data_IF_937384048772
#
_entry.id   IF_937384048772
#
_cell.length_a   1.000
_cell.length_b   1.000
_cell.length_c   1.000
_cell.angle_alpha   90.00
_cell.angle_beta   90.00
_cell.angle_gamma   90.00
#
_symmetry.space_group_name_H-M   'P 1'
#
loop_
_entity.id
_entity.type
_entity.pdbx_description
1 polymer ?
#
# COMPACT_ATOMS: atom_id res chain seq x y z
N UNK A 1 -3.57 16.10 -14.49
CA UNK A 1 -2.89 14.38 -15.39
C UNK A 1 -4.04 13.79 -15.00
N UNK A 2 -4.80 13.65 -15.98
CA UNK A 2 -5.81 12.42 -16.19
C UNK A 2 -5.43 11.23 -15.71
N UNK A 3 -6.32 10.24 -15.29
CA UNK A 3 -6.47 8.72 -15.32
C UNK A 3 -5.72 7.57 -15.81
N UNK A 4 -5.89 8.50 -17.24
CA UNK A 4 -4.96 7.86 -18.53
C UNK A 4 -3.45 7.67 -18.12
N UNK A 5 -2.73 8.73 -17.33
CA UNK A 5 -1.19 8.34 -16.52
C UNK A 5 -1.05 7.21 -15.63
N UNK A 6 -1.98 6.89 -14.76
CA UNK A 6 -2.47 5.76 -13.95
C UNK A 6 -2.04 4.52 -14.34
N UNK A 7 -3.03 4.49 -15.29
CA UNK A 7 -3.51 3.59 -16.30
C UNK A 7 -2.62 2.84 -17.40
N UNK A 8 -1.37 4.05 -17.39
CA UNK A 8 -0.10 3.67 -18.18
C UNK A 8 1.05 3.46 -17.45
N UNK A 9 1.10 3.85 -16.05
CA UNK A 9 1.98 3.31 -14.94
C UNK A 9 1.77 2.17 -14.89
N UNK A 10 0.23 1.62 -14.67
CA UNK A 10 0.10 0.02 -14.43
C UNK A 10 0.55 -0.66 -15.68
N UNK A 11 0.83 -0.16 -16.51
CA UNK A 11 0.76 -1.05 -17.91
C UNK A 11 2.31 -0.76 -18.28
N UNK A 12 3.13 -0.13 -17.92
CA UNK A 12 4.77 -0.03 -18.23
C UNK A 12 5.35 -1.01 -17.62
N UNK A 13 4.65 -2.15 -16.85
CA UNK A 13 6.03 -3.43 -16.26
C UNK A 13 5.26 -4.17 -17.66
N UNK A 14 4.35 -3.72 -18.34
CA UNK A 14 3.32 -5.08 -19.36
C UNK A 14 4.82 -5.18 -20.98
N UNK A 15 5.32 -3.85 -20.77
CA UNK A 15 5.86 -3.49 -22.37
C UNK A 15 7.06 -4.23 -22.42
N UNK A 16 7.46 -4.31 -21.31
CA UNK A 16 9.16 -5.39 -21.11
C UNK A 16 9.57 -6.28 -20.59
N UNK A 17 8.28 -7.07 -21.04
CA UNK A 17 8.10 -8.71 -20.77
C UNK A 17 9.15 -9.68 -20.00
N UNK A 18 9.05 -9.04 -19.02
CA UNK A 18 9.40 -9.35 -17.68
C UNK A 18 8.87 -8.93 -16.38
N UNK A 19 7.70 -9.59 -15.70
CA UNK A 19 7.89 -8.60 -14.65
C UNK A 19 9.29 -9.13 -13.60
N UNK A 20 10.00 -7.76 -13.52
CA UNK A 20 11.14 -7.50 -13.46
C UNK A 20 11.24 -8.25 -11.61
N UNK A 21 12.43 -8.96 -11.75
CA UNK A 21 12.86 -9.39 -10.38
C UNK A 21 12.89 -8.39 -9.37
N UNK A 22 13.15 -7.13 -9.83
CA UNK A 22 13.10 -5.62 -8.74
C UNK A 22 11.46 -5.39 -8.44
N UNK A 23 10.50 -5.83 -9.04
CA UNK A 23 8.85 -5.15 -8.25
C UNK A 23 8.92 -6.12 -7.41
N UNK A 24 9.13 -7.66 -7.22
CA UNK A 24 9.36 -8.62 -6.05
C UNK A 24 9.90 -8.26 -4.94
N UNK A 25 11.26 -7.79 -5.39
CA UNK A 25 12.01 -7.53 -4.51
C UNK A 25 11.68 -6.28 -3.55
N UNK A 26 10.58 -5.14 -4.57
CA UNK A 26 10.05 -4.27 -3.10
C UNK A 26 8.76 -4.81 -2.61
N UNK A 27 8.06 -5.72 -2.90
CA UNK A 27 6.84 -5.99 -2.76
C UNK A 27 7.35 -7.19 -1.66
N UNK A 28 8.15 -8.05 -1.74
CA UNK A 28 8.74 -8.67 -0.50
C UNK A 28 9.08 -7.23 0.41
N UNK A 29 9.89 -6.23 0.60
CA UNK A 29 10.43 -5.18 1.21
C UNK A 29 9.29 -4.91 1.86
N UNK A 30 8.15 -4.80 1.28
CA UNK A 30 7.19 -3.61 1.90
C UNK A 30 5.97 -5.11 2.96
N UNK A 31 6.17 -6.15 2.39
CA UNK A 31 5.46 -7.27 3.17
C UNK A 31 6.35 -7.58 4.12
N UNK A 32 7.65 -7.34 4.41
CA UNK A 32 8.90 -7.53 5.46
C UNK A 32 8.06 -6.85 7.18
N UNK A 33 8.29 -7.27 7.93
CA UNK A 33 7.99 -6.76 9.10
C UNK A 33 6.31 -6.84 9.37
N UNK A 34 5.25 -7.68 8.94
CA UNK A 34 4.26 -7.60 9.26
C UNK A 34 3.65 -9.03 9.57
N UNK A 35 4.72 -9.73 10.28
CA UNK A 35 4.24 -10.91 11.15
C UNK A 35 4.01 -10.51 12.53
N UNK A 36 3.15 -9.63 12.97
CA UNK A 36 2.90 -9.29 14.32
C UNK A 36 1.42 -8.83 14.17
N UNK A 37 1.23 -8.46 12.82
CA UNK A 37 -0.24 -7.86 12.81
C UNK A 37 -1.47 -9.04 12.17
N UNK A 38 -2.54 -8.22 12.87
CA UNK A 38 -3.82 -9.63 12.46
C UNK A 38 -4.26 -9.24 11.10
N UNK A 39 -4.49 -8.08 11.12
CA UNK A 39 -4.92 -8.01 9.65
C UNK A 39 -4.07 -6.76 8.81
N UNK A 40 -4.48 -6.92 7.56
CA UNK A 40 -3.13 -6.32 6.54
C UNK A 40 -4.45 -5.27 5.17
N UNK A 41 -4.23 -3.81 5.24
CA UNK A 41 -5.08 -3.09 4.36
C UNK A 41 -4.26 -2.95 3.07
N UNK A 42 -4.42 -3.55 2.11
CA UNK A 42 -3.62 -3.03 1.13
C UNK A 42 -4.31 -2.25 0.38
N UNK A 43 -3.71 -0.80 -0.16
CA UNK A 43 -4.48 0.19 -1.09
C UNK A 43 -3.31 0.34 -2.20
N UNK A 44 -4.29 0.13 -3.02
CA UNK A 44 -3.59 0.55 -4.41
C UNK A 44 -2.72 -1.11 -4.89
N UNK A 45 -3.44 -1.92 -5.34
CA UNK A 45 -2.87 -3.47 -5.49
C UNK A 45 -2.60 -3.66 -7.05
N UNK A 46 -3.09 -2.75 -7.67
CA UNK A 46 -2.27 -2.83 -9.25
C UNK A 46 -2.42 -4.38 -9.86
N UNK A 47 -1.59 -4.99 -10.31
CA UNK A 47 -1.51 -6.37 -10.63
C UNK A 47 -1.11 -7.49 -9.43
N UNK A 48 -1.49 -7.19 -8.55
CA UNK A 48 -0.86 -7.66 -7.16
C UNK A 48 -0.03 -8.23 -6.93
N UNK A 49 1.42 -7.88 -7.46
CA UNK A 49 2.47 -8.22 -7.09
C UNK A 49 2.68 -8.14 -5.39
N UNK A 50 2.19 -7.32 -4.32
CA UNK A 50 2.31 -7.25 -3.42
C UNK A 50 1.58 -7.82 -2.65
N UNK A 51 -0.07 -8.25 -2.91
CA UNK A 51 -0.98 -9.01 -2.41
C UNK A 51 -0.19 -10.11 -2.61
N UNK A 52 0.36 -10.86 -3.29
CA UNK A 52 0.92 -12.37 -3.40
C UNK A 52 1.90 -12.24 -2.46
N UNK A 53 3.09 -11.38 -2.46
CA UNK A 53 4.05 -11.34 -1.24
C UNK A 53 3.48 -11.44 0.22
N UNK A 54 2.33 -10.30 0.25
CA UNK A 54 1.22 -10.29 1.45
C UNK A 54 1.25 -12.13 1.63
N UNK A 55 -0.17 -12.51 1.18
CA UNK A 55 -0.59 -13.91 1.09
C UNK A 55 0.37 -14.65 1.37
N UNK A 56 1.63 -14.74 0.54
CA UNK A 56 2.34 -15.79 0.65
C UNK A 56 3.48 -15.71 2.12
N UNK A 57 3.17 -14.26 2.83
CA UNK A 57 4.44 -14.33 3.65
C UNK A 57 3.69 -14.70 4.88
N UNK A 58 1.89 -14.09 5.23
CA UNK A 58 1.03 -14.10 6.06
C UNK A 58 0.07 -14.29 5.96
N UNK A 59 -0.17 -15.89 5.67
CA UNK A 59 -1.09 -16.96 5.64
C UNK A 59 -2.00 -16.53 6.09
N UNK A 60 -2.27 -16.23 7.69
CA UNK A 60 -2.68 -16.37 8.58
C UNK A 60 -3.55 -15.03 9.10
N UNK A 61 -3.16 -13.83 8.31
CA UNK A 61 -3.53 -12.58 8.33
C UNK A 61 -4.83 -12.43 7.51
N UNK A 62 -5.93 -11.45 7.94
CA UNK A 62 -7.38 -10.76 7.56
C UNK A 62 -6.41 -9.82 6.57
N UNK A 63 -6.39 -10.69 5.23
CA UNK A 63 -6.12 -9.12 3.95
C UNK A 63 -7.66 -8.77 3.12
N UNK A 64 -7.49 -7.42 3.13
CA UNK A 64 -7.94 -6.74 2.83
C UNK A 64 -7.39 -5.59 1.69
N UNK A 65 -8.31 -5.96 0.39
CA UNK A 65 -7.62 -5.01 -0.93
C UNK A 65 -8.40 -4.28 -1.18
N UNK A 66 -7.39 -2.72 -1.76
CA UNK A 66 -8.42 -1.95 -2.26
C UNK A 66 -8.09 -1.48 -3.82
N UNK A 67 -8.54 -1.79 -4.75
CA UNK A 67 -8.39 -1.82 -6.19
C UNK A 67 -8.84 -0.74 -6.80
N UNK A 68 -8.80 0.45 -7.26
CA UNK A 68 -9.44 1.24 -8.37
C UNK A 68 -9.61 0.64 -9.44
N UNK A 69 -9.05 0.01 -10.02
CA UNK A 69 -9.64 -0.42 -11.50
C UNK A 69 -10.57 -1.62 -11.37
N UNK A 70 -11.93 -1.31 -11.99
CA UNK A 70 -13.19 -2.61 -11.80
C UNK A 70 -12.55 -3.54 -12.41
N UNK A 71 -11.45 -4.37 -13.64
CA UNK A 71 -10.79 -5.32 -14.15
C UNK A 71 -9.68 -5.64 -13.12
N UNK A 72 -9.08 -5.38 -12.64
CA UNK A 72 -8.13 -5.51 -12.05
C UNK A 72 -8.18 -6.08 -10.44
N UNK A 73 -9.87 -5.18 -10.35
CA UNK A 73 -10.58 -5.88 -8.77
C UNK A 73 -11.19 -7.04 -9.01
N UNK A 74 -11.36 -7.71 -10.32
CA UNK A 74 -11.60 -8.68 -10.95
C UNK A 74 -10.91 -9.58 -10.72
N UNK A 75 -9.44 -9.37 -11.42
CA UNK A 75 -8.48 -10.40 -11.72
C UNK A 75 -8.05 -10.78 -10.25
N UNK A 76 -8.22 -9.61 -9.35
CA UNK A 76 -7.39 -9.98 -7.46
C UNK A 76 -8.45 -10.92 -6.80
N UNK A 77 -9.72 -10.45 -7.16
CA UNK A 77 -10.85 -11.60 -6.33
C UNK A 77 -10.05 -13.58 -6.88
N UNK A 78 -10.03 -13.29 -8.54
CA UNK A 78 -9.91 -14.64 -8.88
C UNK A 78 -8.63 -15.16 -8.22
N UNK A 79 -7.56 -14.51 -8.21
CA UNK A 79 -6.18 -14.67 -7.55
C UNK A 79 -6.06 -15.10 -6.61
N UNK A 80 -6.77 -14.36 -5.89
CA UNK A 80 -6.42 -14.22 -4.15
C UNK A 80 -7.73 -14.74 -3.41
N UNK A 81 -8.99 -15.74 -4.07
CA UNK A 81 -10.15 -15.65 -3.18
C UNK A 81 -10.35 -15.42 -1.31
N UNK A 82 -9.05 -15.93 -0.55
CA UNK A 82 -8.67 -15.65 0.87
C UNK A 82 -8.65 -14.06 0.99
N UNK A 83 -8.24 -12.65 0.02
CA UNK A 83 -8.44 -11.81 -0.02
C UNK A 83 -9.69 -11.12 0.29
N UNK A 84 -9.91 -10.00 1.04
CA UNK A 84 -11.45 -9.24 0.68
C UNK A 84 -11.36 -8.01 -0.46
N UNK A 85 -11.21 -8.67 -1.64
CA UNK A 85 -10.90 -7.22 -2.85
C UNK A 85 -12.08 -6.16 -2.51
N UNK A 86 -12.11 -5.11 -2.48
CA UNK A 86 -12.87 -3.49 -2.02
C UNK A 86 -12.48 -2.91 -3.39
N UNK A 87 -13.05 -3.20 -4.75
CA UNK A 87 -13.04 -2.44 -6.04
C UNK A 87 -13.50 -0.69 -5.68
N UNK A 88 -12.62 0.12 -6.35
CA UNK A 88 -12.96 1.62 -6.38
C UNK A 88 -11.91 2.16 -5.33
N UNK A 89 -12.21 3.67 -4.99
CA UNK A 89 -11.37 4.53 -4.71
C UNK A 89 -11.29 4.53 -3.14
N UNK A 90 -9.94 4.27 -2.29
CA UNK A 90 -9.73 3.75 -1.21
C UNK A 90 -10.78 4.27 0.46
N UNK A 91 -10.46 5.58 0.11
CA UNK A 91 -11.17 7.19 0.84
C UNK A 91 -12.93 7.02 0.95
N UNK A 92 -13.15 6.56 -0.18
CA UNK A 92 -14.85 6.09 -0.10
C UNK A 92 -15.13 5.02 0.03
N UNK A 93 -14.33 4.20 0.64
CA UNK A 93 -14.75 2.48 1.01
C UNK A 93 -14.16 2.23 2.46
N UNK A 94 -13.66 3.42 3.11
CA UNK A 94 -13.01 3.41 4.58
C UNK A 94 -14.25 2.56 5.36
N UNK A 95 -15.64 2.56 5.12
CA UNK A 95 -16.43 2.20 5.87
C UNK A 95 -16.21 0.73 6.02
N UNK A 96 -15.76 -0.28 4.99
CA UNK A 96 -15.09 -1.59 5.43
C UNK A 96 -14.49 -2.11 6.56
N UNK A 97 -13.53 -1.17 6.97
CA UNK A 97 -12.73 -0.92 8.12
C UNK A 97 -13.71 -1.02 9.44
N UNK A 98 -14.43 -0.53 9.51
CA UNK A 98 -14.93 -0.52 11.24
C UNK A 98 -14.31 -1.62 12.42
N UNK A 99 -14.24 -2.79 11.85
CA UNK A 99 -14.17 -3.92 12.52
C UNK A 99 -13.15 -4.11 12.63
N UNK A 100 -11.66 -3.27 12.05
CA UNK A 100 -9.82 -3.55 12.13
C UNK A 100 -9.76 -3.69 13.79
N UNK A 101 -8.62 -4.93 13.69
CA UNK A 101 -8.04 -5.15 14.91
C UNK A 101 -6.85 -4.02 15.35
N UNK A 102 -7.04 -3.90 16.27
CA UNK A 102 -5.67 -2.79 16.88
C UNK A 102 -4.47 -3.28 16.14
N UNK A 103 -3.98 -4.63 16.01
CA UNK A 103 -2.71 -4.87 15.19
C UNK A 103 -2.49 -4.97 13.99
N UNK A 104 -3.51 -4.01 13.16
CA UNK A 104 -3.60 -3.64 11.64
C UNK A 104 -2.08 -2.93 10.83
N UNK A 105 -2.01 -3.53 10.10
CA UNK A 105 -0.92 -2.83 9.18
C UNK A 105 -1.48 -2.23 8.26
N UNK A 106 -1.47 -1.15 6.97
CA UNK A 106 -1.85 -0.74 6.12
C UNK A 106 -0.62 -0.50 5.19
N UNK A 107 -0.81 -1.16 4.13
CA UNK A 107 0.22 -1.11 2.52
C UNK A 107 0.07 -0.64 1.95
N UNK A 108 0.55 0.49 1.32
CA UNK A 108 0.01 1.17 0.33
C UNK A 108 1.11 1.38 -1.06
N UNK A 109 0.19 1.15 -2.41
CA UNK A 109 1.34 0.96 -3.85
C UNK A 109 0.61 2.35 -4.04
N UNK A 110 0.35 3.17 -3.73
CA UNK A 110 -0.11 4.35 -4.15
C UNK A 110 1.07 5.08 -4.89
N UNK A 111 1.02 5.87 -6.01
CA UNK A 111 2.23 6.50 -6.67
C UNK A 111 1.67 8.28 -5.92
N UNK A 112 1.81 8.64 -4.74
CA UNK A 112 0.99 10.08 -4.23
C UNK A 112 1.68 11.27 -4.65
N UNK A 113 2.92 10.93 -5.00
CA UNK A 113 3.48 12.18 -6.57
C UNK A 113 3.37 12.17 -7.69
N UNK A 114 2.16 11.40 -8.10
CA UNK A 114 1.55 11.45 -9.20
C UNK A 114 0.13 11.43 -8.91
N UNK A 115 -0.60 11.43 -7.63
CA UNK A 115 -1.85 11.74 -8.11
C UNK A 115 -2.16 13.54 -7.80
N UNK A 116 -3.40 13.50 -8.01
CA UNK A 116 -3.79 14.57 -7.76
C UNK A 116 -4.38 15.05 -6.00
N UNK A 117 -3.83 16.50 -6.16
CA UNK A 117 -4.56 16.52 -4.65
C UNK A 117 -5.83 15.92 -3.75
N UNK A 118 -6.78 16.29 -5.19
CA UNK A 118 -8.11 15.83 -4.81
C UNK A 118 -8.23 14.41 -4.77
N UNK A 119 -7.22 13.62 -4.57
CA UNK A 119 -7.16 12.30 -4.53
C UNK A 119 -5.83 11.85 -3.05
N UNK A 120 -4.84 12.69 -3.05
CA UNK A 120 -4.33 12.68 -2.28
C UNK A 120 -4.45 13.31 -0.52
N UNK A 121 -5.58 14.23 -0.36
CA UNK A 121 -5.88 14.86 1.28
C UNK A 121 -6.96 13.69 1.24
N UNK A 122 -7.93 13.22 0.72
CA UNK A 122 -8.86 12.66 1.12
C UNK A 122 -8.19 11.13 1.51
N UNK A 123 -7.16 10.98 0.72
CA UNK A 123 -6.37 9.06 1.03
C UNK A 123 -5.63 9.41 2.18
N UNK A 124 -5.17 10.11 2.35
CA UNK A 124 -3.83 10.84 3.61
C UNK A 124 -5.08 11.05 5.00
N UNK A 125 -5.97 11.67 4.54
CA UNK A 125 -7.03 12.03 6.32
C UNK A 125 -7.62 10.63 6.67
N UNK A 126 -7.93 9.80 5.53
CA UNK A 126 -8.53 8.14 5.58
C UNK A 126 -6.95 7.46 6.30
N UNK A 127 -6.15 8.01 5.91
CA UNK A 127 -4.65 6.97 6.28
C UNK A 127 -4.64 7.75 8.04
N UNK A 128 -4.65 8.78 8.38
CA UNK A 128 -4.09 9.61 9.07
C UNK A 128 -5.66 9.15 10.22
N UNK A 129 -7.01 8.86 10.05
CA UNK A 129 -7.61 8.27 11.02
C UNK A 129 -7.81 6.96 11.49
N UNK A 130 -7.09 5.77 10.61
CA UNK A 130 -7.01 4.64 10.67
C UNK A 130 -5.67 4.76 11.56
N UNK A 131 -4.63 5.25 11.71
CA UNK A 131 -3.37 5.14 12.46
C UNK A 131 -3.79 5.82 13.95
N UNK A 132 -4.51 6.93 14.05
CA UNK A 132 -5.12 7.51 15.35
C UNK A 132 -6.34 6.73 16.26
N UNK A 133 -6.38 5.68 15.44
CA UNK A 133 -7.61 5.04 15.57
C UNK A 133 -6.84 3.85 17.06
N UNK A 134 -5.45 3.70 16.40
CA UNK A 134 -4.86 2.69 17.33
C UNK A 134 -3.29 2.86 17.07
N UNK A 135 -2.46 3.41 17.81
CA UNK A 135 -1.04 3.48 18.10
C UNK A 135 -0.05 2.27 17.87
N UNK A 136 -0.99 1.16 17.85
CA UNK A 136 -0.19 -0.37 17.27
C UNK A 136 -0.05 -0.09 15.46
N UNK A 137 -0.95 0.78 15.03
CA UNK A 137 -1.52 0.79 13.44
C UNK A 137 -0.07 1.05 12.89
N UNK A 138 0.38 0.99 11.62
CA UNK A 138 1.24 1.22 10.55
C UNK A 138 1.19 1.66 9.16
N UNK A 139 1.37 2.63 8.91
CA UNK A 139 1.76 2.51 7.40
C UNK A 139 2.55 2.55 6.74
N UNK A 140 3.16 1.39 6.08
CA UNK A 140 4.04 1.03 5.29
C UNK A 140 3.55 2.11 3.47
N UNK A 141 4.73 2.02 3.13
CA UNK A 141 4.87 3.15 1.68
C UNK A 141 6.35 2.96 0.97
N UNK A 142 6.08 2.90 -0.17
CA UNK A 142 7.46 3.18 -1.18
C UNK A 142 7.97 4.78 -1.62
N UNK A 143 8.49 5.32 -2.12
CA UNK A 143 9.00 6.32 -2.97
C UNK A 143 10.50 5.37 -3.74
N UNK A 144 10.40 6.13 -5.02
CA UNK A 144 11.61 5.91 -6.10
C UNK A 144 12.84 7.30 -5.59
N UNK A 145 12.34 8.15 -5.15
CA UNK A 145 12.95 9.30 -4.15
C UNK A 145 13.13 9.00 -2.83
N UNK A 146 14.34 9.70 -2.65
CA UNK A 146 14.97 9.60 -1.25
C UNK A 146 14.11 10.66 -0.49
N UNK A 147 13.01 10.78 -0.62
CA UNK A 147 11.84 11.95 0.00
C UNK A 147 10.71 11.37 0.68
N UNK A 148 10.31 11.91 1.69
CA UNK A 148 9.00 11.26 2.07
C UNK A 148 7.62 11.21 1.03
N UNK A 149 6.99 9.93 1.50
CA UNK A 149 5.74 9.74 0.27
C UNK A 149 4.94 11.47 0.10
N UNK A 150 4.61 11.62 1.58
CA UNK A 150 3.73 12.90 1.37
C UNK A 150 4.08 13.61 2.84
N UNK A 151 3.13 14.86 3.22
CA UNK A 151 3.53 15.44 4.32
C UNK A 151 2.97 14.59 5.22
N UNK A 152 3.32 14.24 6.77
CA UNK A 152 2.80 13.34 7.71
C UNK A 152 2.11 14.27 8.34
N UNK A 153 0.90 13.56 8.52
CA UNK A 153 0.23 13.68 9.55
C UNK A 153 0.48 14.57 10.93
N UNK A 154 -0.10 15.69 11.37
CA UNK A 154 0.16 15.64 13.15
C UNK A 154 0.58 14.61 13.95
N UNK A 155 1.55 14.43 15.14
CA UNK A 155 1.61 13.18 15.75
C UNK A 155 1.77 12.31 15.22
N UNK A 156 2.16 11.86 13.70
CA UNK A 156 2.47 10.79 13.08
C UNK A 156 4.40 11.46 12.65
N UNK A 157 4.93 10.38 12.19
CA UNK A 157 6.75 10.38 12.07
C UNK A 157 6.42 9.51 10.76
N UNK A 158 7.10 10.02 9.51
CA UNK A 158 8.25 9.42 8.93
C UNK A 158 9.35 8.52 9.42
N UNK A 159 9.58 7.02 9.28
CA UNK A 159 10.88 6.58 9.02
C UNK A 159 11.23 5.81 7.87
N UNK A 160 12.15 6.14 6.85
CA UNK A 160 12.91 5.26 5.95
C UNK A 160 13.79 3.99 6.75
N UNK A 161 12.72 2.82 6.66
CA UNK A 161 13.22 1.54 7.07
C UNK A 161 14.28 0.48 6.32
N UNK A 162 14.35 0.72 5.02
CA UNK A 162 14.62 -0.30 3.90
C UNK A 162 15.13 1.17 2.17
N UNK A 163 16.40 0.40 2.05
CA UNK A 163 16.04 0.63 0.72
C UNK A 163 16.91 -0.63 -0.67
N UNK A 164 15.44 -0.81 -1.22
CA UNK A 164 15.50 -1.61 -2.07
C UNK A 164 16.52 -1.50 -3.43
N UNK A 165 18.09 -1.89 -3.39
CA UNK A 165 18.87 -1.44 -4.39
C UNK A 165 18.35 -2.55 -5.66
N UNK A 166 17.83 -3.85 -5.39
CA UNK A 166 17.56 -4.30 -6.38
C UNK A 166 16.55 -4.51 -7.54
N UNK A 167 15.77 -3.18 -7.19
CA UNK A 167 14.58 -2.50 -7.60
C UNK A 167 14.97 -1.72 -8.89
N UNK A 168 14.54 -1.37 -10.04
CA UNK A 168 15.01 -0.12 -10.72
C UNK A 168 13.78 0.73 -11.35
N UNK A 169 13.76 1.76 -11.00
CA UNK A 169 14.96 2.34 -10.24
C UNK A 169 15.07 2.36 -9.08
N UNK A 170 16.11 2.20 -7.88
CA UNK A 170 16.29 1.83 -6.33
C UNK A 170 14.89 2.49 -5.65
N UNK A 171 14.42 1.88 -5.00
CA UNK A 171 13.46 2.20 -4.09
C UNK A 171 13.45 2.56 -2.54
N UNK A 172 12.46 3.29 -2.05
CA UNK A 172 12.81 3.36 -0.51
C UNK A 172 11.64 3.04 0.07
N UNK A 173 11.60 2.23 1.24
CA UNK A 173 10.21 1.74 1.77
C UNK A 173 10.06 2.75 3.20
N UNK A 174 9.37 2.97 3.45
CA UNK A 174 9.10 3.94 4.53
C UNK A 174 7.82 3.73 5.54
N UNK A 175 7.85 3.81 6.67
CA UNK A 175 6.77 3.42 7.83
C UNK A 175 6.60 5.03 8.53
N UNK A 176 5.23 4.96 8.19
CA UNK A 176 4.49 6.21 9.24
C UNK A 176 3.92 5.24 10.26
N UNK A 177 4.13 6.23 11.64
CA UNK A 177 3.24 5.71 12.96
C UNK A 177 3.12 6.82 13.59
N UNK A 178 2.49 6.52 14.77
CA UNK A 178 2.52 7.54 15.76
C UNK A 178 3.90 7.94 16.67
N UNK A 179 4.04 8.84 17.10
CA UNK A 179 5.18 9.42 17.41
C UNK A 179 5.12 8.56 18.98
N UNK A 180 6.68 8.05 18.76
CA UNK A 180 6.36 7.38 20.64
C UNK A 180 7.13 8.82 21.54
N UNK A 181 6.82 8.89 22.61
CA UNK A 181 6.42 10.21 23.19
C UNK A 181 7.85 9.72 24.39
N UNK A 182 9.36 9.66 23.71
CA UNK A 182 10.34 9.14 24.17
C UNK A 182 10.17 10.03 26.28
#
# INVERSE_FOLDING_TARGET
MSLSFFKQWLKAPATVGAVAPSSRCLADAMADGVESFEAIVEVGAGTGVVTESLVRRHPSARLIVFELGDQLATELRERFPQAHVVGGAFHKNVAVLQDLPAKTIIVSGLPFRSLSSGVVEPTVAAFAELLYADRARRLVQFTYQPRVPFVAPIGLRWQRVKTVWLNAPPANVWHLSSKTNR
#
